data_IF_770705466198
#
_entry.id   IF_770705466198
#
_cell.length_a   1.000
_cell.length_b   1.000
_cell.length_c   1.000
_cell.angle_alpha   90.00
_cell.angle_beta   90.00
_cell.angle_gamma   90.00
#
_symmetry.space_group_name_H-M   'P 1'
#
loop_
_entity.id
_entity.type
_entity.pdbx_description
1 polymer ?
#
# COMPACT_ATOMS: atom_id res chain seq x y z
N UNK A 1 9.33 7.93 -43.09
CA UNK A 1 8.10 9.06 -42.40
C UNK A 1 6.81 8.69 -42.90
N UNK A 2 6.32 8.27 -42.36
CA UNK A 2 5.69 8.05 -40.78
C UNK A 2 4.59 6.79 -40.41
N UNK A 3 4.44 6.17 -39.29
CA UNK A 3 4.05 7.06 -38.37
C UNK A 3 3.44 5.97 -37.37
N UNK A 4 3.34 5.36 -36.23
CA UNK A 4 2.78 4.96 -35.34
C UNK A 4 1.01 4.44 -35.46
N UNK A 5 0.19 3.21 -35.14
CA UNK A 5 -0.18 2.78 -33.76
C UNK A 5 -0.27 1.85 -33.59
N UNK A 6 0.33 0.92 -32.75
CA UNK A 6 0.09 -0.78 -32.57
C UNK A 6 -0.56 -0.63 -31.18
N UNK A 7 -1.30 -0.62 -30.80
CA UNK A 7 -2.40 -1.10 -29.75
C UNK A 7 -3.89 -1.29 -29.95
N UNK A 8 -4.59 -2.19 -30.23
CA UNK A 8 -6.33 -1.73 -30.08
C UNK A 8 -6.66 -1.43 -28.62
N UNK A 9 -7.81 -0.96 -28.48
CA UNK A 9 -8.40 -0.25 -27.49
C UNK A 9 -9.08 -1.09 -26.69
N UNK A 10 -8.72 -1.68 -25.57
CA UNK A 10 -9.05 -2.43 -24.22
C UNK A 10 -10.20 -1.64 -24.07
N UNK A 11 -11.67 -1.71 -23.95
CA UNK A 11 -12.32 -1.65 -23.17
C UNK A 11 -12.34 -1.94 -22.11
N UNK A 12 -11.89 -1.23 -20.57
CA UNK A 12 -12.25 -1.35 -19.36
C UNK A 12 -13.31 -1.49 -18.98
N UNK A 13 -13.98 -2.43 -18.52
CA UNK A 13 -15.53 -2.25 -17.91
C UNK A 13 -15.14 -1.47 -16.41
N UNK A 14 -16.08 -0.58 -16.15
CA UNK A 14 -16.30 0.27 -15.70
C UNK A 14 -16.52 -0.29 -13.69
N UNK A 15 -15.44 0.53 -13.26
CA UNK A 15 -14.98 0.29 -12.03
C UNK A 15 -16.32 -0.24 -10.79
N UNK A 16 -17.19 -1.04 -10.76
CA UNK A 16 -18.21 -1.41 -9.51
C UNK A 16 -17.81 -0.48 -8.32
N UNK A 17 -18.83 0.16 -7.76
CA UNK A 17 -18.55 0.71 -6.29
C UNK A 17 -18.18 -0.29 -5.52
N UNK A 18 -16.83 0.50 -4.98
CA UNK A 18 -16.24 -0.24 -4.20
C UNK A 18 -16.78 0.15 -2.41
N UNK A 19 -17.71 -0.78 -1.72
CA UNK A 19 -17.97 -0.73 -0.64
C UNK A 19 -16.89 -0.17 0.41
N UNK A 20 -16.74 0.62 0.59
CA UNK A 20 -16.48 1.12 2.05
C UNK A 20 -16.11 -0.10 2.81
N UNK A 21 -14.99 -0.96 2.90
CA UNK A 21 -14.40 -2.10 3.97
C UNK A 21 -14.29 -0.86 5.34
N UNK A 22 -14.89 -1.27 6.25
CA UNK A 22 -14.72 -0.45 7.54
C UNK A 22 -13.21 -1.58 8.33
N UNK A 23 -11.79 -0.58 8.02
CA UNK A 23 -10.87 -1.36 8.99
C UNK A 23 -11.42 -1.90 10.10
N UNK A 24 -10.83 -3.32 10.70
CA UNK A 24 -10.85 -3.49 11.83
C UNK A 24 -10.29 -2.77 13.23
N UNK A 25 -10.85 -1.28 12.73
CA UNK A 25 -10.20 -0.01 13.91
C UNK A 25 -10.81 0.00 15.33
N UNK A 26 -11.09 -0.86 15.72
CA UNK A 26 -11.83 -1.22 16.74
C UNK A 26 -11.17 -2.66 17.87
N UNK A 27 -9.93 -2.78 17.38
CA UNK A 27 -9.01 -3.90 17.93
C UNK A 27 -7.89 -4.39 18.26
N UNK A 28 -7.23 -2.47 18.83
CA UNK A 28 -5.77 -2.26 18.94
C UNK A 28 -5.96 -2.27 20.72
N UNK A 29 -7.19 -2.13 21.36
CA UNK A 29 -7.24 -2.16 22.76
C UNK A 29 -7.18 -3.62 23.12
N UNK A 30 -6.82 -4.94 22.72
CA UNK A 30 -6.80 -6.12 23.24
C UNK A 30 -5.84 -7.05 22.76
N UNK A 31 -4.59 -7.27 22.35
CA UNK A 31 -3.28 -8.22 22.24
C UNK A 31 -3.56 -8.47 20.59
N UNK A 32 -4.40 -7.26 19.85
CA UNK A 32 -3.95 -7.31 18.34
C UNK A 32 -2.23 -7.14 17.93
N UNK A 33 -1.45 -8.06 17.25
CA UNK A 33 -0.35 -8.27 16.41
C UNK A 33 -0.70 -7.60 15.23
N UNK A 34 -0.51 -6.00 15.21
CA UNK A 34 -0.34 -5.60 13.29
C UNK A 34 -0.03 -6.48 12.50
N UNK A 35 0.02 -6.04 11.20
CA UNK A 35 0.44 -6.97 9.72
C UNK A 35 2.05 -6.29 9.74
N UNK A 36 2.89 -7.20 9.53
CA UNK A 36 4.64 -6.43 9.44
C UNK A 36 4.26 -5.38 8.13
N UNK A 37 4.82 -4.36 8.14
CA UNK A 37 4.45 -3.37 6.87
C UNK A 37 5.09 -4.17 5.19
N UNK A 38 4.51 -4.08 4.35
CA UNK A 38 5.05 -3.97 3.01
C UNK A 38 6.09 -3.24 2.26
N UNK A 39 6.29 -2.72 1.52
CA UNK A 39 7.59 -2.77 0.68
C UNK A 39 7.34 -1.11 0.31
N UNK A 40 5.72 -1.21 -0.08
CA UNK A 40 4.84 0.20 -0.47
C UNK A 40 4.35 0.62 0.91
N UNK A 41 3.77 -0.30 1.61
CA UNK A 41 3.73 0.65 2.87
C UNK A 41 4.77 1.70 3.50
N UNK A 42 5.67 1.16 3.65
CA UNK A 42 6.96 1.74 3.89
C UNK A 42 7.11 3.13 3.74
N UNK A 43 7.33 3.11 2.44
CA UNK A 43 7.71 4.03 1.20
C UNK A 43 6.43 4.99 1.50
N UNK A 44 5.04 4.55 1.75
CA UNK A 44 3.92 5.56 1.65
C UNK A 44 3.91 6.48 2.92
N UNK A 45 4.60 5.52 3.91
CA UNK A 45 4.66 6.29 5.36
C UNK A 45 5.92 7.28 5.19
N UNK A 46 6.53 6.76 4.76
CA UNK A 46 8.20 8.21 4.24
C UNK A 46 7.60 8.96 3.40
N UNK A 47 6.83 8.73 2.61
CA UNK A 47 6.15 10.05 1.76
C UNK A 47 5.35 10.67 2.35
N UNK A 48 4.55 10.21 3.60
CA UNK A 48 3.67 11.21 4.36
C UNK A 48 4.90 12.05 5.35
N UNK A 49 5.79 11.31 5.52
CA UNK A 49 6.42 11.95 7.04
C UNK A 49 7.39 13.37 5.94
N UNK A 50 7.50 12.90 4.69
CA UNK A 50 8.04 13.95 3.77
C UNK A 50 7.47 15.04 3.48
N UNK A 51 6.24 14.98 3.98
CA UNK A 51 5.47 16.22 3.50
C UNK A 51 4.99 16.75 2.20
N UNK A 52 5.23 15.54 1.03
CA UNK A 52 5.06 15.85 -0.12
C UNK A 52 3.29 16.40 -0.37
N UNK A 53 2.68 16.34 1.35
CA UNK A 53 1.38 16.00 -0.01
C UNK A 53 0.71 16.85 1.68
N UNK A 54 -0.30 18.13 1.12
CA UNK A 54 -0.96 19.03 1.57
C UNK A 54 -1.21 18.30 2.87
N UNK A 55 -1.61 18.79 3.97
CA UNK A 55 -2.99 18.19 5.04
C UNK A 55 -4.12 18.02 4.98
N UNK A 56 -4.56 19.04 3.83
CA UNK A 56 -5.84 18.63 3.32
C UNK A 56 -6.20 16.74 2.73
N UNK A 57 -5.58 16.70 2.18
CA UNK A 57 -5.01 15.09 1.21
C UNK A 57 -4.49 14.37 2.19
N UNK A 58 -3.76 15.08 3.15
CA UNK A 58 -3.49 13.36 4.04
C UNK A 58 -4.64 13.15 4.63
N UNK A 59 -5.56 13.65 5.41
CA UNK A 59 -7.04 13.28 5.58
C UNK A 59 -7.48 12.58 4.67
N UNK A 60 -7.68 12.35 3.57
CA UNK A 60 -8.08 12.05 2.14
C UNK A 60 -7.04 10.80 2.08
N UNK A 61 -7.15 9.65 2.73
CA UNK A 61 -6.45 8.60 2.53
C UNK A 61 -6.74 7.56 1.42
N UNK A 62 -8.06 7.95 0.62
CA UNK A 62 -8.13 7.41 -0.69
C UNK A 62 -7.77 8.31 -1.80
N UNK A 63 -7.65 9.66 -1.58
CA UNK A 63 -6.95 10.34 -2.55
C UNK A 63 -5.39 10.49 -2.57
N UNK A 64 -4.67 9.81 -1.47
CA UNK A 64 -3.77 9.84 -1.11
C UNK A 64 -3.09 8.50 -1.76
N UNK A 65 -3.85 7.60 -1.42
CA UNK A 65 -2.73 6.20 -1.68
C UNK A 65 -3.21 5.93 -3.40
N UNK A 66 -4.09 6.87 -4.31
CA UNK A 66 -3.90 6.99 -5.53
C UNK A 66 -2.48 7.73 -5.80
N UNK A 67 -2.00 8.78 -5.59
CA UNK A 67 -1.07 9.73 -6.05
C UNK A 67 -0.27 8.86 -5.46
N UNK A 68 0.34 8.05 -4.57
CA UNK A 68 1.45 7.67 -3.90
C UNK A 68 1.32 6.61 -4.53
N UNK A 69 0.22 5.47 -5.09
CA UNK A 69 0.50 4.52 -5.98
C UNK A 69 0.71 4.74 -7.08
N UNK A 70 0.87 5.88 -7.61
CA UNK A 70 1.47 6.26 -9.12
C UNK A 70 2.87 6.46 -9.04
N UNK A 71 3.25 7.20 -7.99
CA UNK A 71 4.51 7.49 -7.84
C UNK A 71 5.65 6.25 -7.63
N UNK A 72 4.81 4.79 -6.68
CA UNK A 72 5.41 3.81 -6.47
C UNK A 72 5.92 3.29 -7.99
N UNK A 73 4.67 3.14 -8.74
CA UNK A 73 5.04 2.79 -9.91
C UNK A 73 6.09 3.41 -11.10
N UNK A 74 6.41 4.67 -10.82
CA UNK A 74 7.21 5.38 -11.49
C UNK A 74 8.68 5.30 -10.54
N UNK A 75 9.03 4.97 -9.31
CA UNK A 75 10.31 4.64 -9.02
C UNK A 75 11.06 3.97 -9.60
N UNK A 76 12.31 3.99 -9.71
CA UNK A 76 13.39 3.23 -10.69
C UNK A 76 13.57 1.92 -9.59
N UNK A 77 13.97 0.68 -10.18
CA UNK A 77 13.91 -0.53 -10.10
C UNK A 77 15.05 -0.68 -8.48
N UNK A 78 15.94 0.11 -8.72
CA UNK A 78 17.03 0.32 -7.47
C UNK A 78 16.28 0.63 -5.99
N UNK A 79 15.71 1.86 -6.14
CA UNK A 79 14.43 2.58 -5.24
C UNK A 79 13.88 1.49 -4.53
N UNK A 80 13.24 0.74 -5.32
CA UNK A 80 12.04 -0.30 -5.10
C UNK A 80 12.55 -1.47 -4.32
N UNK A 81 13.81 -1.91 -4.78
CA UNK A 81 14.85 -2.90 -4.52
C UNK A 81 14.98 -2.21 -2.56
N UNK A 82 15.49 -1.45 -2.46
CA UNK A 82 15.67 -0.84 -1.20
C UNK A 82 14.65 -0.61 0.17
N UNK A 83 13.39 -0.52 -1.02
CA UNK A 83 12.01 -0.49 -0.36
C UNK A 83 11.73 -2.16 0.08
N UNK A 84 11.79 -2.64 -0.69
CA UNK A 84 11.61 -4.28 -0.79
C UNK A 84 12.92 -5.12 0.39
N UNK A 85 13.68 -4.79 0.41
CA UNK A 85 14.66 -5.15 1.74
C UNK A 85 14.39 -4.66 2.76
N UNK A 86 13.96 -3.78 2.83
CA UNK A 86 13.47 -2.93 4.20
C UNK A 86 12.07 -3.89 4.67
N UNK A 87 11.22 -4.19 3.77
CA UNK A 87 9.75 -5.03 3.91
C UNK A 87 10.43 -6.20 3.96
N UNK A 88 11.25 -7.05 3.93
CA UNK A 88 11.90 -8.15 3.96
C UNK A 88 12.74 -8.42 5.66
N UNK A 89 13.31 -7.44 5.99
CA UNK A 89 14.01 -7.00 7.38
C UNK A 89 12.49 -7.01 8.03
N UNK A 90 12.03 -6.28 7.83
CA UNK A 90 10.50 -5.84 9.18
C UNK A 90 9.63 -7.11 8.96
N UNK A 91 9.34 -7.70 7.84
CA UNK A 91 8.67 -9.31 8.28
C UNK A 91 9.60 -9.86 9.05
N UNK A 92 11.28 -10.25 8.73
CA UNK A 92 11.93 -11.33 9.69
C UNK A 92 11.84 -10.74 10.96
N UNK A 93 11.35 -9.57 11.55
CA UNK A 93 11.95 -9.06 12.37
C UNK A 93 10.75 -9.14 13.42
N UNK A 94 9.80 -9.38 12.56
CA UNK A 94 8.17 -9.39 13.22
C UNK A 94 7.91 -10.79 13.26
N UNK A 95 8.63 -11.88 12.60
CA UNK A 95 8.86 -13.14 13.00
C UNK A 95 9.06 -13.56 13.74
N UNK A 96 10.63 -13.29 14.27
CA UNK A 96 11.14 -13.23 15.42
C UNK A 96 10.43 -12.58 16.72
N UNK A 97 10.12 -11.72 16.67
CA UNK A 97 9.85 -10.83 17.85
C UNK A 97 8.35 -11.29 17.83
N UNK A 98 7.36 -12.39 16.91
CA UNK A 98 5.93 -12.97 17.07
C UNK A 98 5.93 -14.34 16.70
N UNK A 99 6.83 -15.25 16.96
CA UNK A 99 6.80 -16.32 16.13
C UNK A 99 5.36 -17.07 16.20
N UNK A 100 4.85 -17.22 16.95
CA UNK A 100 3.04 -17.25 17.08
C UNK A 100 2.39 -16.67 15.87
N UNK A 101 3.03 -15.81 15.93
CA UNK A 101 1.92 -14.63 14.72
C UNK A 101 1.46 -15.62 13.46
N UNK A 102 0.45 -15.33 13.59
CA UNK A 102 -0.99 -16.17 12.09
C UNK A 102 -1.98 -15.30 11.63
N UNK A 103 -1.46 -14.59 10.40
CA UNK A 103 -2.51 -14.19 9.73
C UNK A 103 -4.13 -14.56 9.94
N UNK A 104 -4.89 -13.80 10.25
CA UNK A 104 -6.40 -14.52 10.38
C UNK A 104 -7.16 -13.34 10.02
N UNK A 105 -8.00 -13.50 8.45
CA UNK A 105 -8.50 -12.27 7.94
C UNK A 105 -10.21 -12.81 8.45
N UNK A 106 -10.50 -11.49 9.28
CA UNK A 106 -11.91 -11.45 9.59
C UNK A 106 -12.88 -10.95 8.72
N UNK A 107 -13.57 -12.00 7.98
CA UNK A 107 -14.48 -11.90 6.95
C UNK A 107 -15.71 -11.66 7.64
N UNK A 108 -15.81 -10.20 8.00
CA UNK A 108 -17.20 -9.52 8.04
C UNK A 108 -18.49 -9.90 7.00
N UNK A 109 -18.99 -11.34 6.94
CA UNK A 109 -20.71 -11.13 5.34
C UNK A 109 -21.37 -9.98 5.62
#
# INVERSE_FOLDING_TARGET
>A
MDGATLFPPSATPAPAPRRKRCPPGKRRSQGYIPRPPNAFMLFRADFVRQKHVPGSIETNHGSLSKIIGNCWRSLPPNEKRVWEQRAKTAKAEHKIAHPDYRFRPVHNK
#
